data_IF_543798092477
#
_entry.id   IF_543798092477
#
_cell.length_a   1.000
_cell.length_b   1.000
_cell.length_c   1.000
_cell.angle_alpha   90.00
_cell.angle_beta   90.00
_cell.angle_gamma   90.00
#
_symmetry.space_group_name_H-M   'P 1'
#
loop_
_entity.id
_entity.type
_entity.pdbx_description
1 polymer ?
#
# COMPACT_ATOMS: atom_id res chain seq x y z
N UNK A 1 11.65 10.48 15.41
CA UNK A 1 11.54 11.26 14.35
C UNK A 1 10.48 10.36 13.32
N UNK A 2 9.61 11.30 13.67
CA UNK A 2 8.42 11.28 12.65
C UNK A 2 8.92 11.34 11.33
N UNK A 3 8.54 10.50 10.06
CA UNK A 3 8.68 10.84 9.03
C UNK A 3 7.56 11.04 7.95
N UNK A 4 7.43 12.20 8.15
CA UNK A 4 5.65 12.73 7.45
C UNK A 4 5.36 11.95 6.25
N UNK A 5 5.05 11.30 6.20
CA UNK A 5 4.89 10.65 4.37
C UNK A 5 3.97 11.73 3.64
N UNK A 6 4.01 11.87 2.78
CA UNK A 6 4.01 12.91 1.36
C UNK A 6 2.44 12.46 1.68
N UNK A 7 1.30 13.11 1.84
CA UNK A 7 0.11 13.12 1.62
C UNK A 7 -0.40 12.33 0.36
N UNK A 8 -0.82 11.03 -0.14
CA UNK A 8 -0.77 10.74 -1.29
C UNK A 8 -2.10 11.28 -2.13
N UNK A 9 -1.23 12.06 -2.56
CA UNK A 9 -2.60 13.44 -3.20
C UNK A 9 -2.83 12.50 -4.54
N UNK A 10 -4.08 12.16 -4.78
CA UNK A 10 -5.01 12.38 -5.73
C UNK A 10 -4.62 13.26 -7.06
N UNK A 11 -4.04 12.53 -7.54
CA UNK A 11 -3.95 13.01 -9.30
C UNK A 11 -4.72 11.56 -10.26
N UNK A 12 -5.65 11.82 -10.99
CA UNK A 12 -6.52 11.03 -11.28
C UNK A 12 -6.11 11.33 -12.55
N UNK A 13 -5.66 10.37 -13.63
CA UNK A 13 -4.97 10.04 -15.00
C UNK A 13 -5.83 8.68 -15.27
N UNK A 14 -6.84 8.26 -15.82
CA UNK A 14 -7.06 6.82 -16.01
C UNK A 14 -7.45 5.57 -14.25
N UNK A 15 -8.05 6.79 -13.74
CA UNK A 15 -8.34 6.76 -12.18
C UNK A 15 -7.93 5.39 -11.14
N UNK A 16 -8.33 4.21 -12.04
CA UNK A 16 -7.65 2.56 -11.73
C UNK A 16 -6.13 2.45 -11.96
N UNK A 17 -5.63 2.62 -12.76
CA UNK A 17 -4.01 2.36 -13.06
C UNK A 17 -3.32 3.25 -12.30
N UNK A 18 -2.84 4.72 -12.37
CA UNK A 18 -2.39 5.47 -11.46
C UNK A 18 -2.54 5.24 -10.28
N UNK A 19 -3.66 4.55 -9.48
CA UNK A 19 -3.50 4.48 -7.91
C UNK A 19 -2.47 3.47 -7.83
N UNK A 20 -2.37 2.10 -8.96
CA UNK A 20 -1.57 0.86 -8.32
C UNK A 20 -0.27 1.69 -8.75
N UNK A 21 0.12 1.98 -9.69
CA UNK A 21 0.99 2.72 -10.16
C UNK A 21 1.92 3.45 -9.09
N UNK A 22 1.07 4.39 -8.52
CA UNK A 22 2.13 5.27 -7.50
C UNK A 22 2.03 4.82 -5.93
N UNK A 23 0.89 3.42 -5.85
CA UNK A 23 1.61 2.65 -5.04
C UNK A 23 2.85 1.78 -4.78
N UNK A 24 3.24 1.08 -6.01
CA UNK A 24 4.51 0.56 -6.25
C UNK A 24 5.36 1.51 -6.20
N UNK A 25 5.48 2.23 -6.47
CA UNK A 25 6.11 3.44 -6.68
C UNK A 25 7.14 4.32 -5.63
N UNK A 26 5.66 4.72 -4.90
CA UNK A 26 6.02 5.19 -3.18
C UNK A 26 5.77 3.91 -1.97
N UNK A 27 5.96 2.36 -2.51
CA UNK A 27 5.78 1.18 -1.89
C UNK A 27 6.78 1.32 -0.56
N UNK A 28 8.58 1.31 -1.09
CA UNK A 28 9.42 1.30 -0.01
C UNK A 28 8.81 2.79 0.74
N UNK A 29 8.51 3.98 0.75
CA UNK A 29 8.17 4.90 1.26
C UNK A 29 7.14 4.53 2.51
N UNK A 30 5.97 3.81 1.85
CA UNK A 30 4.88 3.66 2.65
C UNK A 30 5.07 2.70 3.91
N UNK A 31 5.94 1.45 3.32
CA UNK A 31 6.20 0.17 4.82
C UNK A 31 7.96 -0.09 5.23
N UNK A 32 8.68 1.27 4.09
CA UNK A 32 9.84 0.97 4.73
C UNK A 32 10.69 0.30 3.75
N UNK A 33 12.32 0.24 3.46
CA UNK A 33 13.32 -0.20 2.66
C UNK A 33 13.22 -1.55 2.89
N UNK A 34 13.36 -2.10 3.98
CA UNK A 34 13.75 -3.81 3.88
C UNK A 34 12.22 -4.01 4.68
N UNK A 35 11.27 -3.45 4.28
CA UNK A 35 10.08 -4.26 4.19
C UNK A 35 9.38 -4.27 2.49
N UNK A 36 9.87 -3.36 2.25
CA UNK A 36 9.29 -3.54 0.92
C UNK A 36 10.46 -4.68 -0.13
N UNK A 37 11.42 -5.55 0.38
CA UNK A 37 11.70 -6.10 -0.80
C UNK A 37 11.38 -7.80 -0.22
N UNK A 38 10.64 -7.49 0.56
CA UNK A 38 9.92 -8.95 1.13
C UNK A 38 8.14 -9.07 1.04
N UNK A 39 7.86 -7.86 0.86
CA UNK A 39 5.96 -7.61 0.77
C UNK A 39 6.03 -6.48 -0.03
N UNK A 40 5.37 -6.73 -0.85
CA UNK A 40 5.33 -5.99 -2.84
C UNK A 40 3.07 -5.94 -2.98
N UNK A 41 3.28 -4.84 -3.61
CA UNK A 41 1.41 -4.58 -3.84
C UNK A 41 1.58 -5.45 -5.12
N UNK A 42 0.56 -5.94 -4.84
CA UNK A 42 0.28 -7.10 -6.27
C UNK A 42 -1.12 -6.32 -6.96
N UNK A 43 -2.04 -5.84 -6.22
CA UNK A 43 -3.44 -5.38 -6.93
C UNK A 43 -3.74 -4.54 -5.96
N UNK A 44 -4.90 -3.65 -6.26
CA UNK A 44 -5.69 -2.77 -5.61
C UNK A 44 -7.10 -3.03 -6.37
N UNK A 45 -7.88 -3.50 -5.72
CA UNK A 45 -9.42 -3.63 -6.24
C UNK A 45 -10.44 -2.79 -5.53
N UNK A 46 -11.39 -1.66 -5.83
CA UNK A 46 -12.08 -1.43 -5.01
C UNK A 46 -13.41 -1.54 -5.99
N UNK A 47 -14.65 -2.00 -4.94
CA UNK A 47 -16.40 -2.03 -4.95
C UNK A 47 -16.63 -1.53 -6.33
N UNK A 48 -17.48 -2.29 -6.87
CA UNK A 48 -18.04 -1.48 -8.45
C UNK A 48 -18.72 -0.09 -7.93
N UNK A 49 -18.38 1.06 -8.58
CA UNK A 49 -19.22 2.56 -8.21
C UNK A 49 -17.71 2.86 -6.76
N UNK A 50 -17.33 2.31 -6.19
CA UNK A 50 -16.38 2.94 -4.80
C UNK A 50 -15.30 3.49 -4.87
N UNK A 51 -14.81 4.34 -4.19
CA UNK A 51 -13.26 5.06 -4.80
C UNK A 51 -12.94 5.09 -3.06
N UNK A 52 -13.45 4.32 -1.86
CA UNK A 52 -12.77 4.04 -0.89
C UNK A 52 -13.26 2.91 -0.64
N UNK A 53 -12.66 2.04 0.59
CA UNK A 53 -12.68 0.77 0.82
C UNK A 53 -12.20 -0.09 -0.26
N UNK A 54 -11.02 -0.26 -0.39
CA UNK A 54 -10.12 -1.21 -1.57
C UNK A 54 -9.94 -2.05 -0.53
N UNK A 55 -9.62 -3.40 -1.37
CA UNK A 55 -9.03 -4.36 -1.30
C UNK A 55 -7.10 -4.58 -1.37
N UNK A 56 -6.20 -4.19 -0.80
CA UNK A 56 -5.14 -4.74 -1.29
C UNK A 56 -4.42 -5.59 -1.11
N UNK A 57 -4.20 -6.51 -1.85
CA UNK A 57 -3.58 -7.85 -2.27
C UNK A 57 -1.83 -7.63 -2.13
N UNK A 58 -1.24 -7.99 -1.22
CA UNK A 58 0.43 -8.08 -0.94
C UNK A 58 0.92 -9.37 -1.24
N UNK A 59 1.72 -9.65 -2.32
CA UNK A 59 2.91 -10.65 -2.37
C UNK A 59 3.73 -10.49 -0.96
N UNK A 60 3.93 -11.67 -0.06
CA UNK A 60 4.68 -11.54 1.10
C UNK A 60 5.62 -12.64 0.81
N UNK A 61 6.73 -12.85 1.21
CA UNK A 61 7.61 -13.68 1.21
C UNK A 61 6.98 -14.82 2.23
N UNK A 62 7.03 -16.25 2.57
CA UNK A 62 6.57 -17.14 3.58
C UNK A 62 7.18 -16.84 5.03
N UNK A 63 8.82 -16.23 4.84
CA UNK A 63 9.52 -16.05 6.34
C UNK A 63 9.10 -14.59 7.06
N UNK A 64 7.58 -13.63 6.04
CA UNK A 64 7.75 -12.18 6.87
C UNK A 64 6.12 -12.30 6.83
N UNK A 65 5.40 -13.56 6.86
CA UNK A 65 4.03 -13.13 6.19
C UNK A 65 3.35 -13.49 7.73
N UNK A 66 4.20 -13.91 8.62
CA UNK A 66 3.19 -13.94 10.42
C UNK A 66 3.41 -12.27 10.77
N UNK A 67 4.75 -11.77 10.67
CA UNK A 67 4.83 -10.83 11.37
C UNK A 67 3.99 -9.43 10.34
N UNK A 68 4.30 -9.82 8.77
CA UNK A 68 3.33 -8.53 8.36
C UNK A 68 1.65 -8.60 8.88
N UNK A 69 1.08 -9.87 9.10
CA UNK A 69 -0.14 -10.08 9.31
C UNK A 69 -0.52 -9.53 11.07
N UNK A 70 0.67 -9.24 12.36
CA UNK A 70 0.61 -8.95 13.14
C UNK A 70 0.49 -6.72 12.79
N UNK A 71 1.48 -6.83 11.52
CA UNK A 71 1.44 -4.92 11.33
C UNK A 71 0.63 -4.74 10.38
N UNK A 72 -0.51 -5.86 9.70
CA UNK A 72 -1.51 -5.24 9.28
C UNK A 72 -2.04 -3.79 9.21
N UNK A 73 -2.68 -3.63 10.58
CA UNK A 73 -3.33 -2.77 11.01
C UNK A 73 -2.52 -1.09 10.85
N UNK A 74 -1.08 -1.46 11.04
CA UNK A 74 0.03 0.08 11.28
C UNK A 74 -0.07 0.11 10.10
N UNK A 75 0.20 -0.71 9.11
CA UNK A 75 0.49 -0.84 7.82
C UNK A 75 -0.87 -0.16 6.86
N UNK A 76 -2.21 0.00 7.19
CA UNK A 76 -3.45 0.22 6.60
C UNK A 76 -3.40 1.54 7.03
N UNK A 77 -2.99 1.64 8.47
CA UNK A 77 -2.95 3.41 9.10
C UNK A 77 -1.76 4.03 7.64
N UNK A 78 -0.51 3.93 7.85
CA UNK A 78 0.25 4.53 6.66
C UNK A 78 0.01 4.66 5.21
N UNK A 79 -0.92 3.48 4.96
CA UNK A 79 -1.02 3.59 3.23
C UNK A 79 -2.66 5.11 3.24
N UNK A 80 -2.95 5.15 4.11
CA UNK A 80 -4.46 6.02 4.44
C UNK A 80 -4.17 7.52 5.24
N UNK A 81 -3.02 7.33 5.28
CA UNK A 81 -2.21 8.58 6.38
C UNK A 81 -2.05 9.55 5.36
#
# INVERSE_FOLDING_TARGET
MAQMVPKLTQTALGKRGLAQANLIVDWPSIVGEGKATTCQPEKLIFPRGQRNNGTLHLRVTSTMALELQHDSPQLIDRING
#
